data_IF_569742807783
#
_entry.id   IF_569742807783
#
_cell.length_a   1.000
_cell.length_b   1.000
_cell.length_c   1.000
_cell.angle_alpha   90.00
_cell.angle_beta   90.00
_cell.angle_gamma   90.00
#
_symmetry.space_group_name_H-M   'P 1'
#
loop_
_entity.id
_entity.type
_entity.pdbx_description
1 polymer ?
#
# COMPACT_ATOMS: atom_id res chain seq x y z
N UNK A 1 -1.24 18.89 -16.28
CA UNK A 1 -1.44 17.49 -16.38
C UNK A 1 -0.33 16.76 -16.98
N UNK A 2 0.07 15.53 -16.48
CA UNK A 2 0.92 14.69 -16.38
C UNK A 2 1.61 15.18 -17.61
N UNK A 3 3.65 14.90 -17.70
CA UNK A 3 3.47 14.99 -19.82
C UNK A 3 3.79 13.88 -20.26
N UNK A 4 2.79 13.81 -21.40
CA UNK A 4 2.93 12.26 -21.94
C UNK A 4 4.64 11.79 -22.52
N UNK A 5 4.90 12.20 -22.47
CA UNK A 5 6.78 12.35 -22.87
C UNK A 5 7.43 11.87 -21.52
N UNK A 6 7.36 12.52 -20.72
CA UNK A 6 8.12 11.94 -19.42
C UNK A 6 8.58 10.66 -19.10
N UNK A 7 9.85 9.97 -19.41
CA UNK A 7 10.41 8.66 -19.19
C UNK A 7 10.58 8.35 -17.99
N UNK A 8 10.19 9.09 -16.90
CA UNK A 8 10.12 8.98 -15.15
C UNK A 8 8.65 8.40 -15.48
N UNK A 9 7.40 8.92 -16.05
CA UNK A 9 6.24 8.38 -16.02
C UNK A 9 6.15 7.00 -16.05
N UNK A 10 5.71 6.44 -15.53
CA UNK A 10 5.16 4.93 -15.87
C UNK A 10 4.08 4.87 -16.49
N UNK A 11 3.35 5.95 -17.00
CA UNK A 11 1.82 5.77 -17.37
C UNK A 11 2.16 5.98 -18.83
N UNK A 12 2.69 6.73 -19.44
CA UNK A 12 2.86 6.21 -20.75
C UNK A 12 3.55 6.43 -21.83
N UNK A 13 4.24 4.84 -21.33
CA UNK A 13 5.09 4.15 -22.23
C UNK A 13 3.75 2.90 -22.74
N UNK A 14 4.48 2.44 -23.97
CA UNK A 14 3.53 1.43 -24.42
C UNK A 14 3.30 0.10 -23.87
N UNK A 15 4.60 0.06 -23.05
CA UNK A 15 4.71 -1.47 -22.41
C UNK A 15 4.01 -1.41 -20.47
N UNK A 16 3.20 -0.12 -20.37
CA UNK A 16 2.95 0.40 -19.00
C UNK A 16 1.72 -0.81 -19.03
N UNK A 17 1.13 -1.05 -19.34
CA UNK A 17 0.03 -1.82 -19.37
C UNK A 17 0.31 -3.27 -18.76
N UNK A 18 1.59 -3.90 -19.89
CA UNK A 18 2.14 -5.50 -19.57
C UNK A 18 2.44 -5.46 -18.68
N UNK A 19 3.45 -4.59 -18.24
CA UNK A 19 4.38 -4.15 -16.87
C UNK A 19 3.62 -4.77 -15.26
N UNK A 20 2.08 -3.82 -15.60
CA UNK A 20 1.30 -3.80 -14.07
C UNK A 20 0.39 -4.83 -14.56
N UNK A 21 -0.01 -5.42 -15.74
CA UNK A 21 -0.15 -6.77 -15.33
C UNK A 21 0.92 -7.92 -14.60
N UNK A 22 2.08 -8.14 -15.50
CA UNK A 22 3.04 -8.99 -15.31
C UNK A 22 2.92 -8.87 -13.57
N UNK A 23 3.71 -7.63 -13.11
CA UNK A 23 3.35 -7.23 -11.55
C UNK A 23 2.43 -7.43 -10.56
N UNK A 24 1.08 -7.72 -10.91
CA UNK A 24 0.04 -8.10 -10.23
C UNK A 24 -0.31 -9.69 -10.26
N UNK A 25 0.35 -10.40 -11.54
CA UNK A 25 0.08 -11.67 -11.35
C UNK A 25 1.33 -12.36 -10.70
N UNK A 26 2.24 -11.61 -10.52
CA UNK A 26 3.76 -11.90 -10.41
C UNK A 26 3.44 -11.89 -8.34
N UNK A 27 2.45 -11.00 -7.66
CA UNK A 27 2.19 -11.22 -6.72
C UNK A 27 1.03 -12.00 -6.40
N UNK A 28 1.28 -12.70 -5.21
CA UNK A 28 0.32 -13.88 -4.24
C UNK A 28 -0.61 -12.99 -4.24
N UNK A 29 -1.02 -11.96 -4.48
CA UNK A 29 -2.47 -11.17 -4.65
C UNK A 29 -3.03 -11.24 -3.16
N UNK A 30 -2.75 -12.11 -1.81
CA UNK A 30 -3.43 -11.98 -1.14
C UNK A 30 -2.52 -11.94 0.59
N UNK A 31 -2.84 -11.08 1.10
CA UNK A 31 -2.19 -11.34 2.54
C UNK A 31 -3.44 -12.43 3.12
N UNK A 32 -2.72 -13.46 4.22
CA UNK A 32 -3.66 -14.63 4.23
C UNK A 32 -3.91 -15.15 3.61
N UNK A 33 -3.46 -15.61 1.92
CA UNK A 33 -3.41 -16.53 1.58
C UNK A 33 -2.35 -18.02 2.02
N UNK A 34 -2.83 -18.72 1.59
CA UNK A 34 -1.82 -20.15 2.11
C UNK A 34 0.00 -20.20 1.98
N UNK A 35 0.31 -19.07 0.93
CA UNK A 35 1.88 -18.43 0.93
C UNK A 35 1.75 -16.86 0.84
N UNK A 36 0.74 -16.42 1.78
CA UNK A 36 0.68 -14.66 1.75
C UNK A 36 1.53 -14.68 3.06
N UNK A 37 1.70 -13.19 3.40
CA UNK A 37 2.31 -12.91 4.71
C UNK A 37 0.62 -13.08 5.43
N UNK A 38 0.80 -13.75 6.94
CA UNK A 38 -0.16 -13.68 8.07
C UNK A 38 -0.77 -12.14 8.28
N UNK A 39 -1.82 -11.65 8.11
CA UNK A 39 -1.88 -10.24 7.80
C UNK A 39 -1.75 -9.50 9.65
N UNK A 40 -2.12 -10.80 10.63
CA UNK A 40 -1.68 -10.27 11.95
C UNK A 40 -0.20 -10.22 12.39
N UNK A 41 0.30 -11.05 11.81
CA UNK A 41 2.23 -10.91 12.32
C UNK A 41 2.68 -9.99 11.33
N UNK A 42 1.84 -9.51 9.83
CA UNK A 42 2.76 -8.55 9.20
C UNK A 42 2.58 -7.46 10.10
N UNK A 43 0.77 -7.03 10.41
CA UNK A 43 0.27 -6.00 11.31
C UNK A 43 1.44 -5.63 12.73
N UNK A 44 1.53 -6.45 12.94
CA UNK A 44 2.09 -6.59 14.77
C UNK A 44 3.46 -6.26 14.46
N UNK A 45 4.05 -6.78 12.88
CA UNK A 45 5.42 -6.39 12.72
C UNK A 45 6.03 -4.70 12.15
N UNK A 46 4.49 -4.08 11.42
CA UNK A 46 4.57 -3.48 10.87
C UNK A 46 4.15 -2.02 12.31
N UNK A 47 3.32 -2.55 12.98
CA UNK A 47 3.59 -1.77 14.22
C UNK A 47 4.58 -1.99 15.04
N UNK A 48 5.57 -2.58 15.17
CA UNK A 48 6.87 -2.50 15.78
C UNK A 48 8.08 -1.78 15.14
N UNK A 49 7.92 -1.59 13.27
CA UNK A 49 8.71 -0.61 12.54
C UNK A 49 8.79 0.02 13.05
N UNK A 50 7.10 0.84 13.29
CA UNK A 50 7.09 2.28 13.10
C UNK A 50 7.87 3.13 14.62
N UNK A 51 8.32 4.00 14.23
CA UNK A 51 8.86 5.01 15.06
C UNK A 51 7.95 5.59 15.67
N UNK A 52 7.89 5.82 17.36
CA UNK A 52 6.98 6.04 18.30
C UNK A 52 6.20 7.68 17.78
N UNK A 53 7.00 8.31 16.94
CA UNK A 53 6.51 9.69 16.63
C UNK A 53 5.55 9.39 15.70
N UNK A 54 5.94 8.88 15.06
CA UNK A 54 5.04 8.00 13.56
C UNK A 54 3.44 7.39 13.82
N UNK A 55 3.68 6.66 15.31
CA UNK A 55 2.88 6.15 15.67
C UNK A 55 1.93 7.13 16.34
N UNK A 56 2.71 8.23 16.87
CA UNK A 56 1.72 9.01 17.34
C UNK A 56 0.65 10.39 16.29
N UNK A 57 1.40 10.44 15.63
CA UNK A 57 0.87 11.42 14.67
C UNK A 57 -0.34 10.29 13.55
N UNK A 58 0.04 9.31 13.71
CA UNK A 58 -1.12 8.37 12.98
C UNK A 58 -2.10 7.99 13.64
N UNK A 59 -2.17 8.16 15.31
CA UNK A 59 -2.89 7.81 16.09
C UNK A 59 -3.75 9.56 16.14
N UNK A 60 -3.36 10.64 15.74
CA UNK A 60 -4.16 11.91 15.94
C UNK A 60 -4.96 11.94 14.80
N UNK A 61 -5.01 10.97 13.55
CA UNK A 61 -6.36 11.41 12.82
C UNK A 61 -7.23 10.17 13.12
N UNK A 62 -7.37 9.27 13.66
CA UNK A 62 -8.13 7.98 14.16
C UNK A 62 -9.03 8.33 15.47
N UNK A 63 -9.40 9.98 15.81
CA UNK A 63 -9.90 10.38 17.06
C UNK A 63 -11.32 10.74 15.95
N UNK A 64 -11.86 10.49 14.59
CA UNK A 64 -13.14 10.94 14.36
C UNK A 64 -14.38 10.55 14.08
N UNK A 65 -14.31 9.51 14.60
CA UNK A 65 -15.84 8.56 14.38
C UNK A 65 -16.19 9.08 16.09
N UNK A 66 -16.98 10.29 16.06
CA UNK A 66 -18.02 10.06 16.98
C UNK A 66 -19.47 9.70 16.74
N UNK A 67 -19.78 9.17 17.01
CA UNK A 67 -20.98 8.28 17.08
C UNK A 67 -22.09 9.79 16.87
N UNK A 68 -23.13 10.29 15.91
CA UNK A 68 -24.71 10.87 16.32
C UNK A 68 -25.03 10.30 16.88
N UNK A 69 -25.84 10.66 18.24
CA UNK A 69 -27.20 10.58 18.73
C UNK A 69 -27.93 11.29 17.88
#
# INVERSE_FOLDING_TARGET
MPDPENPGQFGNRPDTTEQASKGGKASSGSFGSERGADPHEAGRKGAKAQPTEAKSQGGQHSHGGRGKQ
#
